data_IF_807872269119
#
_entry.id   IF_807872269119
#
_cell.length_a   1.000
_cell.length_b   1.000
_cell.length_c   1.000
_cell.angle_alpha   90.00
_cell.angle_beta   90.00
_cell.angle_gamma   90.00
#
_symmetry.space_group_name_H-M   'P 1'
#
loop_
_entity.id
_entity.type
_entity.pdbx_description
1 polymer ?
#
# COMPACT_ATOMS: atom_id res chain seq x y z
N UNK A 1 -15.15 18.96 4.22
CA UNK A 1 -15.11 17.43 3.45
C UNK A 1 -16.38 17.90 2.76
N UNK A 2 -16.34 17.36 1.66
CA UNK A 2 -17.47 17.50 0.02
C UNK A 2 -18.40 15.70 0.57
N UNK A 3 -18.98 16.12 0.09
CA UNK A 3 -20.39 14.56 0.63
C UNK A 3 -19.72 13.74 -0.69
N UNK A 4 -19.65 12.45 -0.32
CA UNK A 4 -18.75 11.45 -1.37
C UNK A 4 -19.99 10.70 -1.81
N UNK A 5 -20.45 10.09 -3.45
CA UNK A 5 -21.15 9.28 -3.23
C UNK A 5 -20.80 8.38 -4.01
N UNK A 6 -20.96 7.26 -4.00
CA UNK A 6 -20.37 5.73 -4.89
C UNK A 6 -21.29 4.99 -5.11
N UNK A 7 -22.24 4.93 -4.79
CA UNK A 7 -23.65 4.16 -4.99
C UNK A 7 -24.84 4.78 -5.47
N UNK A 8 -25.85 4.26 -6.05
CA UNK A 8 -27.14 4.67 -6.63
C UNK A 8 -28.05 4.88 -5.37
N UNK A 9 -28.33 4.08 -4.53
CA UNK A 9 -28.80 4.12 -2.96
C UNK A 9 -28.61 5.33 -2.31
N UNK A 10 -27.23 5.81 -2.00
CA UNK A 10 -26.55 7.31 -1.50
C UNK A 10 -26.89 8.19 -2.18
N UNK A 11 -26.69 8.38 -3.37
CA UNK A 11 -27.68 9.11 -4.81
C UNK A 11 -28.98 10.01 -4.47
N UNK A 12 -29.99 8.71 -4.37
CA UNK A 12 -31.10 8.93 -4.17
C UNK A 12 -31.52 8.64 -2.86
N UNK A 13 -30.98 9.03 -2.06
CA UNK A 13 -31.27 9.67 -0.28
C UNK A 13 -30.45 10.82 -0.34
N UNK A 14 -30.13 11.61 -1.37
CA UNK A 14 -29.49 12.73 -1.49
C UNK A 14 -30.18 14.08 -2.16
N UNK A 15 -30.47 14.35 -1.72
CA UNK A 15 -31.17 15.93 -2.49
C UNK A 15 -31.00 17.07 -2.43
N UNK A 16 -29.84 17.39 -2.18
CA UNK A 16 -28.77 18.48 -2.12
C UNK A 16 -27.65 17.99 -2.60
N UNK A 17 -26.95 18.23 -3.84
CA UNK A 17 -25.60 17.48 -4.40
C UNK A 17 -24.55 18.83 -4.55
N UNK A 18 -24.89 20.23 -4.10
CA UNK A 18 -24.06 21.13 -4.10
C UNK A 18 -22.18 20.47 -3.18
N UNK A 19 -21.75 20.75 -4.07
CA UNK A 19 -20.11 20.37 -3.85
C UNK A 19 -19.84 19.13 -3.91
N UNK A 20 -21.14 18.02 -4.02
CA UNK A 20 -20.79 16.67 -3.61
C UNK A 20 -20.07 15.94 -4.57
N UNK A 21 -18.94 14.61 -4.39
CA UNK A 21 -18.31 14.31 -5.29
C UNK A 21 -18.87 13.04 -5.61
N UNK A 22 -19.69 12.77 -6.85
CA UNK A 22 -20.16 11.34 -7.25
C UNK A 22 -19.23 10.76 -8.29
N UNK A 23 -18.86 9.24 -7.83
CA UNK A 23 -18.04 8.56 -8.37
C UNK A 23 -18.37 7.68 -9.16
N UNK A 24 -17.96 7.08 -10.54
CA UNK A 24 -18.68 5.76 -11.18
C UNK A 24 -19.65 5.62 -11.29
N UNK A 25 -20.86 6.53 -11.10
CA UNK A 25 -21.94 6.29 -11.39
C UNK A 25 -22.44 6.06 -12.70
N UNK A 26 -23.61 5.32 -13.40
CA UNK A 26 -24.51 4.94 -14.27
C UNK A 26 -25.47 6.03 -13.91
N UNK A 27 -25.44 7.54 -14.12
CA UNK A 27 -26.80 8.43 -14.05
C UNK A 27 -27.20 8.70 -15.76
N UNK A 28 -27.10 7.78 -16.39
CA UNK A 28 -27.70 7.66 -17.91
C UNK A 28 -29.49 7.62 -17.70
N UNK A 29 -30.14 6.67 -17.10
CA UNK A 29 -31.36 6.84 -17.06
C UNK A 29 -31.63 7.34 -14.92
N UNK A 30 -30.92 7.81 -14.46
CA UNK A 30 -31.50 9.18 -13.24
C UNK A 30 -32.13 10.13 -13.07
N UNK A 31 -32.91 9.97 -12.63
CA UNK A 31 -33.18 11.75 -12.79
C UNK A 31 -33.20 12.89 -11.69
N UNK A 32 -32.06 12.85 -11.58
CA UNK A 32 -31.01 13.44 -9.99
C UNK A 32 -31.86 14.94 -10.67
N UNK A 33 -32.56 15.40 -10.16
CA UNK A 33 -33.28 16.75 -9.91
C UNK A 33 -32.84 17.61 -8.61
N UNK A 34 -31.73 17.26 -7.98
CA UNK A 34 -30.95 18.63 -6.92
C UNK A 34 -29.89 19.47 -7.20
N UNK A 35 -29.98 20.89 -6.83
CA UNK A 35 -29.04 21.73 -6.57
C UNK A 35 -27.75 20.64 -7.07
N UNK A 36 -26.89 21.38 -8.09
CA UNK A 36 -25.79 20.67 -8.40
C UNK A 36 -24.54 21.85 -8.56
N UNK A 37 -24.26 22.38 -7.72
CA UNK A 37 -23.60 23.65 -7.59
C UNK A 37 -22.35 23.46 -7.05
N UNK A 38 -20.85 23.59 -8.02
CA UNK A 38 -20.16 22.99 -7.80
C UNK A 38 -19.74 21.37 -7.25
N UNK A 39 -20.83 20.89 -7.44
CA UNK A 39 -20.40 19.06 -7.41
C UNK A 39 -18.92 18.86 -8.49
N UNK A 40 -18.92 17.37 -8.44
CA UNK A 40 -17.75 16.95 -8.95
C UNK A 40 -18.07 15.15 -9.55
N UNK A 41 -18.39 15.47 -10.24
CA UNK A 41 -18.57 14.09 -11.28
C UNK A 41 -17.40 13.69 -11.98
N UNK A 42 -16.68 12.48 -11.80
CA UNK A 42 -16.02 11.66 -11.55
C UNK A 42 -16.11 10.26 -12.07
N UNK A 43 -15.84 10.20 -13.01
CA UNK A 43 -15.80 8.64 -14.17
C UNK A 43 -17.11 8.71 -14.20
N UNK A 44 -18.36 9.47 -14.10
CA UNK A 44 -20.08 8.83 -14.36
C UNK A 44 -20.05 8.97 -15.70
N UNK A 45 -21.34 8.39 -15.91
CA UNK A 45 -22.04 8.19 -17.34
C UNK A 45 -23.33 9.10 -17.26
N UNK A 46 -23.07 10.50 -17.87
CA UNK A 46 -24.30 11.48 -17.75
C UNK A 46 -25.40 10.86 -18.88
N UNK A 47 -26.51 11.60 -18.81
CA UNK A 47 -27.07 11.57 -19.76
C UNK A 47 -27.21 12.89 -20.42
N UNK A 48 -26.99 13.60 -21.73
CA UNK A 48 -26.64 14.86 -22.55
C UNK A 48 -27.18 16.05 -21.91
N UNK A 49 -28.89 15.45 -21.41
CA UNK A 49 -29.48 16.44 -20.30
C UNK A 49 -28.90 17.12 -18.91
N UNK A 50 -28.59 15.54 -18.25
CA UNK A 50 -27.81 16.21 -16.95
C UNK A 50 -26.28 16.65 -17.28
N UNK A 51 -25.49 16.01 -18.10
CA UNK A 51 -24.13 16.82 -18.36
C UNK A 51 -24.62 18.33 -18.59
N UNK A 52 -25.34 18.41 -19.46
CA UNK A 52 -25.56 19.90 -19.74
C UNK A 52 -25.97 20.91 -18.61
N UNK A 53 -27.30 20.23 -17.72
CA UNK A 53 -27.41 21.05 -16.47
C UNK A 53 -26.21 20.91 -15.47
N UNK A 54 -25.46 19.97 -15.11
CA UNK A 54 -24.42 20.14 -14.23
C UNK A 54 -23.60 21.48 -14.66
N UNK A 55 -22.96 21.49 -15.91
CA UNK A 55 -22.36 22.15 -16.49
C UNK A 55 -22.19 23.55 -16.34
N UNK A 56 -23.59 23.97 -16.48
CA UNK A 56 -24.49 25.53 -16.39
C UNK A 56 -24.52 25.64 -14.96
N UNK A 57 -24.57 24.74 -13.94
CA UNK A 57 -24.75 24.96 -12.68
C UNK A 57 -23.27 25.34 -12.36
N UNK A 58 -21.85 24.75 -12.76
CA UNK A 58 -21.33 25.48 -12.75
C UNK A 58 -20.32 23.94 -11.87
N UNK A 59 -20.77 22.81 -12.17
CA UNK A 59 -20.10 21.41 -11.76
C UNK A 59 -19.32 21.06 -12.67
N UNK A 60 -18.35 20.71 -12.09
CA UNK A 60 -16.70 19.99 -13.16
C UNK A 60 -17.19 18.49 -13.35
N UNK A 61 -16.65 18.12 -14.41
CA UNK A 61 -16.81 16.55 -14.70
C UNK A 61 -15.85 16.05 -16.06
N UNK A 62 -15.54 15.31 -14.85
CA UNK A 62 -14.25 14.28 -15.50
C UNK A 62 -14.50 12.95 -16.28
N UNK A 63 -14.61 13.30 -17.56
CA UNK A 63 -15.03 11.79 -18.20
C UNK A 63 -14.16 10.87 -17.82
N UNK A 64 -15.00 9.39 -18.23
CA UNK A 64 -14.70 8.19 -17.66
C UNK A 64 -13.55 7.91 -19.06
N UNK A 65 -12.61 7.58 -18.34
CA UNK A 65 -11.09 7.23 -19.49
C UNK A 65 -11.12 6.31 -20.20
N UNK A 66 -11.30 6.16 -21.61
CA UNK A 66 -11.43 4.75 -22.30
C UNK A 66 -9.88 4.23 -22.43
N UNK A 67 -10.58 2.77 -22.61
CA UNK A 67 -9.51 2.02 -23.28
C UNK A 67 -7.78 1.81 -21.99
N UNK A 68 -8.40 2.35 -20.39
CA UNK A 68 -7.29 1.33 -19.10
C UNK A 68 -7.79 0.56 -18.71
N UNK A 69 -6.95 -0.56 -18.32
CA UNK A 69 -7.77 -1.89 -17.93
C UNK A 69 -7.31 -1.26 -16.23
N UNK A 70 -8.17 -0.20 -15.44
CA UNK A 70 -7.88 -0.19 -14.06
C UNK A 70 -8.69 1.01 -14.20
N UNK A 71 -9.67 1.24 -12.94
CA UNK A 71 -10.62 2.25 -12.39
C UNK A 71 -9.55 3.40 -12.32
N UNK A 72 -9.96 4.41 -13.09
CA UNK A 72 -8.95 5.95 -12.68
C UNK A 72 -9.20 6.54 -11.42
N UNK A 73 -10.93 6.27 -11.21
CA UNK A 73 -11.50 7.24 -9.74
C UNK A 73 -11.74 6.53 -8.72
N UNK A 74 -11.04 5.57 -8.19
CA UNK A 74 -11.40 4.54 -7.50
C UNK A 74 -11.73 5.11 -5.98
N UNK A 75 -12.19 5.07 -5.06
CA UNK A 75 -12.85 5.52 -4.00
C UNK A 75 -12.55 4.25 -2.85
N UNK A 76 -11.61 3.07 -3.25
CA UNK A 76 -10.97 2.34 -2.64
C UNK A 76 -9.71 1.69 -2.82
N UNK A 77 -9.10 1.11 -1.89
CA UNK A 77 -7.78 0.38 -1.80
C UNK A 77 -8.06 -0.74 -2.76
N UNK A 78 -6.87 -1.64 -3.00
CA UNK A 78 -7.39 -2.88 -3.85
C UNK A 78 -7.35 -3.84 -2.63
N UNK A 79 -7.85 -5.20 -3.25
CA UNK A 79 -8.03 -6.33 -2.16
C UNK A 79 -6.63 -7.17 -2.81
N UNK A 80 -6.18 -8.43 -2.50
CA UNK A 80 -5.67 -8.96 -2.68
C UNK A 80 -6.76 -10.19 -3.76
N UNK A 81 -7.50 -10.11 -3.21
CA UNK A 81 -9.25 -10.96 -4.36
C UNK A 81 -9.45 -10.58 -5.69
N UNK A 82 -9.16 -8.98 -6.20
CA UNK A 82 -9.24 -7.91 -6.87
C UNK A 82 -7.90 -7.89 -7.66
N UNK A 83 -6.76 -7.96 -7.73
CA UNK A 83 -5.39 -7.59 -7.91
C UNK A 83 -5.19 -8.87 -8.78
N UNK A 84 -5.89 -10.24 -8.15
CA UNK A 84 -5.37 -11.46 -8.54
C UNK A 84 -6.75 -12.34 -9.49
N UNK A 85 -7.67 -11.73 -9.46
CA UNK A 85 -9.05 -11.79 -10.60
C UNK A 85 -8.62 -12.34 -11.54
N UNK A 86 -9.07 -13.78 -11.82
CA UNK A 86 -9.04 -14.67 -13.34
C UNK A 86 -7.55 -15.75 -12.74
N UNK A 87 -6.96 -15.37 -11.18
CA UNK A 87 -6.12 -16.49 -11.31
C UNK A 87 -6.51 -17.70 -10.74
N UNK A 88 -6.07 -18.93 -11.87
CA UNK A 88 -6.56 -20.52 -11.41
C UNK A 88 -5.18 -20.73 -10.76
N UNK A 89 -4.80 -21.54 -9.55
CA UNK A 89 -3.77 -22.32 -9.00
C UNK A 89 -3.13 -23.17 -9.51
N UNK A 90 -4.31 -23.98 -10.34
CA UNK A 90 -4.30 -25.18 -11.12
C UNK A 90 -3.29 -25.25 -12.47
N UNK A 91 -3.87 -23.76 -12.77
CA UNK A 91 -2.76 -23.19 -13.88
C UNK A 91 -2.29 -22.10 -13.66
N UNK A 92 -0.88 -21.87 -13.01
CA UNK A 92 0.30 -21.24 -12.75
C UNK A 92 0.34 -19.59 -13.94
N UNK A 93 0.74 -20.46 -15.19
CA UNK A 93 0.49 -19.15 -16.37
C UNK A 93 -0.77 -18.67 -16.22
N UNK A 94 -2.03 -18.63 -15.77
CA UNK A 94 -3.20 -17.67 -16.00
C UNK A 94 -2.55 -16.83 -14.53
N UNK A 95 -1.67 -16.34 -14.15
CA UNK A 95 -1.19 -15.25 -13.53
C UNK A 95 -1.43 -13.98 -14.56
N UNK A 96 -0.50 -14.13 -15.67
CA UNK A 96 -0.55 -13.44 -17.39
C UNK A 96 -2.09 -12.53 -17.18
N UNK A 97 -3.55 -13.46 -16.81
CA UNK A 97 -4.78 -12.93 -17.00
C UNK A 97 -5.31 -11.79 -16.12
N UNK A 98 -4.02 -11.71 -14.68
CA UNK A 98 -5.05 -11.60 -13.38
C UNK A 98 -4.93 -9.70 -13.90
N UNK A 99 -6.31 -8.74 -12.69
CA UNK A 99 -6.13 -7.74 -12.97
C UNK A 99 -4.71 -6.84 -12.94
N UNK A 100 -3.81 -7.52 -11.58
CA UNK A 100 -2.85 -6.58 -11.68
C UNK A 100 -1.66 -6.66 -12.82
N UNK A 101 -1.62 -8.14 -13.56
CA UNK A 101 -0.64 -8.34 -14.69
C UNK A 101 -1.07 -7.57 -15.77
N UNK A 102 -2.54 -7.35 -16.13
CA UNK A 102 -3.12 -6.33 -17.36
C UNK A 102 -2.98 -5.31 -17.09
N UNK A 103 -2.80 -4.75 -16.08
CA UNK A 103 -2.47 -3.16 -15.69
C UNK A 103 -1.13 -2.79 -15.72
N UNK A 104 -0.05 -3.73 -15.53
CA UNK A 104 1.22 -3.98 -15.55
C UNK A 104 1.84 -3.79 -17.18
N UNK A 105 1.02 -4.65 -17.91
CA UNK A 105 1.33 -5.16 -19.24
C UNK A 105 0.84 -3.55 -19.90
N UNK A 106 -0.21 -2.60 -19.39
CA UNK A 106 -0.41 -1.80 -20.50
C UNK A 106 0.42 -0.62 -19.66
N UNK A 107 0.75 -0.43 -18.42
CA UNK A 107 1.51 0.47 -18.25
C UNK A 107 3.18 0.50 -19.09
N UNK A 108 3.53 -0.87 -19.08
CA UNK A 108 5.06 -1.54 -20.21
C UNK A 108 4.90 -0.78 -21.70
N UNK A 109 3.32 -1.03 -21.72
CA UNK A 109 3.49 -0.92 -23.52
C UNK A 109 3.52 0.69 -23.41
N UNK A 110 2.60 1.87 -22.54
CA UNK A 110 2.89 3.01 -22.98
C UNK A 110 4.61 3.41 -22.44
N UNK A 111 5.15 2.87 -21.89
CA UNK A 111 6.49 3.08 -21.54
C UNK A 111 6.87 4.52 -20.55
N UNK A 112 7.93 5.33 -20.95
CA UNK A 112 8.43 5.98 -19.99
C UNK A 112 7.79 7.66 -20.35
N UNK A 113 7.16 7.77 -21.90
CA UNK A 113 6.63 8.88 -22.22
C UNK A 113 5.08 8.35 -22.71
N UNK A 114 4.15 8.39 -21.92
CA UNK A 114 2.77 7.75 -22.35
C UNK A 114 2.36 8.63 -23.28
N UNK A 115 1.22 8.30 -23.91
CA UNK A 115 0.34 9.18 -24.46
C UNK A 115 -0.18 10.62 -23.29
N UNK A 116 -0.40 11.45 -24.15
CA UNK A 116 -0.85 12.38 -22.57
C UNK A 116 -2.39 12.32 -21.48
N UNK A 117 -2.92 11.28 -22.46
CA UNK A 117 -3.97 11.12 -21.37
C UNK A 117 -3.78 9.59 -20.77
N UNK A 118 -3.24 8.84 -20.82
CA UNK A 118 -2.81 7.42 -20.21
C UNK A 118 -1.80 8.32 -18.77
N UNK A 119 -0.76 9.49 -19.38
CA UNK A 119 -0.24 9.86 -18.51
C UNK A 119 -1.06 10.83 -17.79
N UNK A 120 -2.14 11.30 -17.98
CA UNK A 120 -3.20 11.90 -17.29
C UNK A 120 -3.84 10.75 -16.46
N UNK A 121 -4.61 10.30 -16.65
CA UNK A 121 -5.37 8.73 -16.13
C UNK A 121 -4.09 8.11 -14.91
N UNK A 122 -3.17 8.08 -15.02
CA UNK A 122 -2.13 7.34 -14.28
C UNK A 122 -2.14 8.57 -12.91
N UNK A 123 -2.30 9.52 -13.05
CA UNK A 123 -1.90 10.59 -12.51
C UNK A 123 -3.35 10.89 -11.57
N UNK A 124 -4.49 10.86 -11.89
CA UNK A 124 -5.61 10.69 -11.34
C UNK A 124 -5.66 9.34 -10.39
N UNK A 125 -5.13 8.09 -10.88
CA UNK A 125 -5.50 6.74 -10.53
C UNK A 125 -4.32 7.16 -9.18
N UNK A 126 -3.67 7.53 -9.29
CA UNK A 126 -2.17 7.63 -8.31
C UNK A 126 -2.89 8.53 -7.13
N UNK A 127 -3.44 9.52 -7.37
CA UNK A 127 -4.41 10.97 -6.49
C UNK A 127 -5.58 9.85 -5.69
N UNK A 128 -6.64 9.13 -6.49
CA UNK A 128 -7.64 8.32 -5.98
C UNK A 128 -7.17 7.23 -5.03
N UNK A 129 -5.83 6.83 -5.27
CA UNK A 129 -5.02 5.73 -4.27
C UNK A 129 -4.71 6.61 -2.85
N UNK A 130 -3.44 7.55 -3.03
CA UNK A 130 -3.27 8.73 -2.15
C UNK A 130 -4.81 9.11 -1.59
N UNK A 131 -6.05 9.49 -1.37
CA UNK A 131 -7.01 9.93 -0.96
C UNK A 131 -7.63 8.65 0.08
N UNK A 132 -8.07 7.28 -0.71
CA UNK A 132 -7.96 6.33 -0.09
C UNK A 132 -7.27 6.00 0.71
N UNK A 133 -6.45 5.65 0.35
CA UNK A 133 -4.88 5.71 1.55
C UNK A 133 -5.49 5.76 3.06
N UNK A 134 -5.65 7.69 2.84
CA UNK A 134 -6.09 8.51 3.69
C UNK A 134 -7.14 8.11 4.54
N UNK A 135 -8.06 7.58 4.02
CA UNK A 135 -9.38 7.52 4.63
C UNK A 135 -9.22 6.21 5.23
N UNK A 136 -8.42 5.61 4.96
CA UNK A 136 -8.35 3.89 5.70
C UNK A 136 -7.43 4.29 6.48
N UNK A 137 -6.42 4.68 6.70
CA UNK A 137 -5.38 4.88 7.95
C UNK A 137 -6.08 5.54 8.67
N UNK A 138 -5.80 5.20 10.04
CA UNK A 138 -6.04 5.30 11.42
C UNK A 138 -5.05 5.20 12.49
N UNK A 139 -5.14 5.81 13.34
CA UNK A 139 -3.90 6.01 14.54
C UNK A 139 -2.77 6.19 13.86
N UNK A 140 -1.32 5.81 14.64
CA UNK A 140 -0.26 6.35 13.88
C UNK A 140 0.22 4.68 13.76
N UNK A 141 0.45 4.16 12.89
CA UNK A 141 0.70 2.98 11.65
C UNK A 141 2.36 2.66 11.83
N UNK A 142 2.44 1.97 11.71
CA UNK A 142 4.21 1.50 12.06
C UNK A 142 4.43 0.65 10.18
N UNK A 143 5.26 1.32 9.74
CA UNK A 143 6.26 0.35 8.85
C UNK A 143 7.10 -0.49 8.71
N UNK A 144 7.37 -1.43 8.22
CA UNK A 144 8.24 -2.30 7.61
C UNK A 144 9.20 -2.25 6.87
N UNK A 145 10.52 -1.76 6.70
CA UNK A 145 11.04 -1.72 5.87
C UNK A 145 12.57 -3.03 5.64
N UNK A 146 12.36 -3.44 4.37
CA UNK A 146 13.10 -5.01 3.93
C UNK A 146 13.67 -5.22 3.17
N UNK A 147 14.04 -6.08 2.47
CA UNK A 147 14.52 -6.63 1.50
C UNK A 147 13.54 -7.24 0.82
N UNK A 148 13.42 -6.96 -0.51
CA UNK A 148 12.53 -7.80 -1.33
C UNK A 148 12.97 -9.29 -1.36
N UNK A 149 14.26 -9.56 -1.06
CA UNK A 149 14.59 -10.77 -1.91
C UNK A 149 15.02 -12.20 -0.99
N UNK A 150 13.99 -11.83 0.16
CA UNK A 150 14.36 -13.04 1.10
C UNK A 150 13.26 -14.24 0.68
N UNK A 151 13.72 -15.75 0.45
CA UNK A 151 13.35 -16.16 -0.03
C UNK A 151 12.68 -17.10 0.90
N UNK A 152 11.23 -17.68 1.11
CA UNK A 152 10.53 -18.05 2.17
C UNK A 152 10.62 -18.94 3.04
N UNK A 153 11.60 -19.89 2.30
CA UNK A 153 12.47 -20.94 3.11
C UNK A 153 13.65 -20.50 3.97
N UNK A 154 13.79 -18.99 3.99
CA UNK A 154 15.16 -18.56 4.85
C UNK A 154 14.73 -18.14 5.84
N UNK A 155 15.92 -18.58 6.66
CA UNK A 155 15.66 -18.31 8.42
C UNK A 155 16.05 -16.36 8.37
N UNK A 156 15.81 -15.52 7.44
CA UNK A 156 15.48 -14.07 7.49
C UNK A 156 14.25 -13.89 7.28
N UNK A 157 13.08 -14.59 6.23
CA UNK A 157 11.76 -14.45 6.37
C UNK A 157 11.70 -15.54 7.22
N UNK A 158 11.94 -16.43 8.01
CA UNK A 158 11.12 -16.53 9.44
C UNK A 158 11.32 -15.46 10.25
N UNK A 159 12.44 -14.65 10.71
CA UNK A 159 12.74 -13.76 11.41
C UNK A 159 11.87 -12.70 11.30
N UNK A 160 11.14 -12.12 9.83
CA UNK A 160 10.56 -11.56 8.96
C UNK A 160 8.75 -11.59 9.87
N UNK A 161 8.46 -12.86 9.72
CA UNK A 161 7.14 -13.64 10.01
C UNK A 161 7.31 -13.55 11.88
N UNK A 162 8.48 -13.68 12.51
CA UNK A 162 8.16 -13.47 13.88
C UNK A 162 8.16 -12.15 14.13
N UNK A 163 8.62 -11.09 13.81
CA UNK A 163 8.23 -10.01 13.89
C UNK A 163 7.05 -9.34 13.46
N UNK A 164 6.54 -9.77 12.13
CA UNK A 164 5.02 -9.39 12.33
C UNK A 164 4.27 -10.28 13.13
N UNK A 165 4.58 -11.49 13.44
CA UNK A 165 3.51 -12.09 14.75
C UNK A 165 3.47 -11.19 16.29
N UNK A 166 5.15 -10.46 16.44
CA UNK A 166 5.11 -9.52 17.23
C UNK A 166 4.03 -8.48 17.43
N UNK A 167 4.24 -7.91 16.05
CA UNK A 167 3.16 -6.50 15.69
C UNK A 167 1.76 -6.46 15.78
N UNK A 168 1.24 -7.59 15.68
CA UNK A 168 0.06 -8.74 15.27
C UNK A 168 -0.45 -8.57 16.81
N UNK A 169 0.31 -9.29 17.77
CA UNK A 169 -0.46 -9.59 19.10
C UNK A 169 -0.09 -7.91 19.99
N UNK A 170 0.49 -6.92 19.57
CA UNK A 170 0.37 -5.16 19.66
C UNK A 170 -0.66 -4.48 19.20
N UNK A 171 -0.93 -4.47 18.63
CA UNK A 171 -2.68 -4.23 17.94
C UNK A 171 -2.43 -2.70 17.00
N UNK A 172 -0.77 -3.40 16.38
CA UNK A 172 -0.43 -2.25 15.27
C UNK A 172 -0.87 -2.53 13.84
N UNK A 173 -1.63 -1.23 13.51
CA UNK A 173 -1.78 -1.44 11.66
C UNK A 173 0.00 -1.29 11.24
N UNK A 174 0.00 -1.97 10.29
CA UNK A 174 1.46 -2.82 9.61
C UNK A 174 1.21 -2.15 8.11
N UNK A 175 2.23 -1.47 8.10
CA UNK A 175 2.79 -1.13 6.53
C UNK A 175 4.06 -1.82 5.80
N UNK A 176 3.90 -2.01 4.77
CA UNK A 176 4.97 -2.32 4.19
C UNK A 176 5.21 -1.66 2.66
N UNK A 177 6.37 -1.97 2.14
CA UNK A 177 6.42 -2.12 0.31
C UNK A 177 5.06 -2.43 -0.44
N UNK A 178 4.28 -3.57 0.38
CA UNK A 178 3.50 -4.67 -0.84
C UNK A 178 3.88 -5.37 -1.61
N UNK A 179 5.52 -6.18 -1.80
CA UNK A 179 6.25 -6.54 -2.34
C UNK A 179 6.17 -8.01 -1.69
N UNK A 180 7.06 -8.98 -2.29
CA UNK A 180 7.20 -9.78 -1.71
C UNK A 180 8.59 -10.44 -0.61
N UNK A 181 9.22 -11.29 0.19
CA UNK A 181 10.39 -11.02 1.26
C UNK A 181 9.80 -10.66 2.35
N UNK A 182 10.21 -9.50 3.42
CA UNK A 182 9.92 -9.28 3.91
C UNK A 182 8.94 -8.34 4.35
N UNK A 183 8.45 -7.94 2.84
CA UNK A 183 7.19 -7.35 2.73
C UNK A 183 6.18 -8.12 2.63
N UNK A 184 6.13 -9.60 2.50
CA UNK A 184 5.10 -10.23 2.25
C UNK A 184 5.53 -10.67 3.79
N UNK A 185 6.52 -11.63 4.10
CA UNK A 185 6.64 -12.25 5.63
C UNK A 185 5.88 -11.11 6.60
N UNK A 186 5.64 -10.15 7.04
CA UNK A 186 5.56 -9.21 8.21
C UNK A 186 3.80 -9.35 8.02
N UNK A 187 3.39 -9.11 6.96
CA UNK A 187 1.90 -9.13 7.27
C UNK A 187 1.51 -10.36 7.16
N UNK A 188 1.78 -11.48 6.45
CA UNK A 188 1.68 -13.37 7.03
C UNK A 188 1.63 -12.94 8.81
N UNK A 189 3.05 -13.12 9.17
CA UNK A 189 3.04 -12.71 10.45
C UNK A 189 1.64 -12.28 11.44
N UNK A 190 1.68 -11.16 10.49
CA UNK A 190 0.30 -10.38 11.36
C UNK A 190 -0.33 -11.07 11.10
N UNK A 191 -1.10 -11.76 10.10
CA UNK A 191 -2.54 -12.48 9.98
C UNK A 191 -2.10 -14.32 10.73
N UNK A 192 -1.05 -14.35 11.12
CA UNK A 192 -0.63 -15.47 12.38
C UNK A 192 -0.43 -15.19 13.83
N UNK A 193 -0.58 -14.03 14.12
CA UNK A 193 -0.74 -13.95 15.49
C UNK A 193 -0.80 -14.91 16.65
N UNK A 194 -2.12 -15.29 16.47
CA UNK A 194 -2.31 -16.74 17.04
C UNK A 194 -2.30 -17.89 17.06
N UNK A 195 -1.11 -17.92 16.04
CA UNK A 195 -0.44 -19.78 15.63
C UNK A 195 -0.62 -20.01 14.07
N UNK A 196 0.03 -21.35 14.01
CA UNK A 196 0.19 -21.86 12.47
C UNK A 196 1.17 -20.95 11.66
N UNK A 197 2.43 -20.33 12.37
CA UNK A 197 3.58 -20.07 11.60
C UNK A 197 4.44 -21.26 11.03
N UNK A 198 4.63 -22.26 11.42
CA UNK A 198 5.48 -23.45 11.34
C UNK A 198 4.63 -24.29 9.86
N UNK A 199 3.53 -24.01 10.29
CA UNK A 199 2.46 -25.03 8.96
C UNK A 199 2.69 -24.53 7.61
N UNK A 200 1.94 -22.93 7.85
CA UNK A 200 2.07 -22.12 6.71
C UNK A 200 3.44 -22.01 6.47
N UNK A 201 4.55 -21.63 6.76
CA UNK A 201 5.99 -21.42 6.57
C UNK A 201 6.24 -22.91 5.58
N UNK A 202 6.30 -23.79 6.03
CA UNK A 202 6.25 -25.37 5.50
C UNK A 202 5.18 -25.63 3.67
N UNK A 203 4.29 -24.83 4.16
CA UNK A 203 3.92 -25.11 3.23
C UNK A 203 4.26 -24.09 1.95
N UNK A 204 4.41 -22.49 1.81
CA UNK A 204 5.10 -21.56 1.37
C UNK A 204 6.55 -21.91 0.75
N UNK A 205 7.26 -22.49 1.37
CA UNK A 205 8.47 -22.93 1.43
C UNK A 205 8.89 -24.08 0.00
N UNK A 206 7.80 -24.36 -0.61
CA UNK A 206 7.70 -25.16 -1.25
C UNK A 206 7.88 -24.60 -2.75
N UNK A 207 7.42 -22.85 -2.83
CA UNK A 207 7.75 -22.35 -3.70
C UNK A 207 8.70 -20.84 -3.44
N UNK A 208 9.56 -21.06 -2.27
CA UNK A 208 10.81 -19.82 -1.81
C UNK A 208 10.89 -18.83 -2.69
N UNK A 209 10.46 -18.53 -3.68
CA UNK A 209 10.58 -17.62 -4.73
C UNK A 209 10.56 -17.67 -6.04
N UNK A 210 10.08 -16.79 -6.75
CA UNK A 210 9.46 -16.76 -8.42
C UNK A 210 10.23 -15.92 -8.96
N UNK A 211 10.48 -16.34 -10.53
CA UNK A 211 10.97 -15.75 -11.81
C UNK A 211 10.80 -14.23 -12.12
N UNK A 212 11.17 -14.15 -13.48
CA UNK A 212 11.01 -12.89 -14.23
C UNK A 212 9.49 -12.98 -14.50
N UNK A 213 8.70 -14.31 -14.86
CA UNK A 213 7.94 -14.40 -15.87
C UNK A 213 6.65 -15.06 -15.06
N UNK A 214 5.17 -14.72 -15.79
CA UNK A 214 4.35 -15.05 -15.19
C UNK A 214 4.03 -16.51 -15.03
N UNK A 215 4.43 -17.21 -15.32
CA UNK A 215 4.47 -18.58 -14.77
C UNK A 215 5.14 -18.87 -13.14
N UNK A 216 6.55 -18.51 -13.65
CA UNK A 216 6.79 -18.45 -12.02
C UNK A 216 6.30 -17.78 -10.86
N UNK A 217 5.86 -16.81 -11.21
CA UNK A 217 4.99 -15.86 -9.90
C UNK A 217 3.87 -16.39 -9.52
N UNK A 218 2.71 -16.91 -10.86
CA UNK A 218 1.50 -17.94 -10.62
C UNK A 218 2.05 -18.94 -9.76
N UNK A 219 3.17 -19.86 -9.80
CA UNK A 219 3.75 -20.83 -8.94
C UNK A 219 4.08 -20.17 -7.70
N UNK A 220 4.71 -19.22 -7.26
CA UNK A 220 4.80 -18.61 -5.95
C UNK A 220 3.69 -18.01 -5.48
N UNK A 221 2.65 -17.81 -6.38
CA UNK A 221 1.33 -17.15 -5.85
C UNK A 221 0.23 -18.65 -5.73
N UNK A 222 0.48 -19.62 -6.31
CA UNK A 222 -0.46 -20.69 -6.41
C UNK A 222 0.29 -21.42 -4.78
N UNK A 223 1.44 -21.58 -4.21
CA UNK A 223 2.33 -21.83 -3.08
C UNK A 223 1.55 -21.04 -1.60
N UNK A 224 0.53 -20.11 -2.04
CA UNK A 224 0.02 -19.17 -0.42
C UNK A 224 -1.14 -19.90 -0.26
N UNK A 225 -1.11 -20.20 1.05
CA UNK A 225 -2.81 -20.31 1.61
C UNK A 225 -4.09 -19.65 1.45
N UNK A 226 -5.04 -20.04 0.78
CA UNK A 226 -6.16 -19.28 0.64
C UNK A 226 -7.16 -19.22 2.30
N UNK A 227 -6.39 -20.32 2.98
CA UNK A 227 -7.05 -20.57 4.50
C UNK A 227 -6.41 -20.40 5.63
N UNK A 228 -5.90 -18.80 5.65
CA UNK A 228 -5.21 -18.28 6.79
C UNK A 228 -6.32 -17.77 7.37
N UNK A 229 -6.43 -17.96 9.17
CA UNK A 229 -7.13 -17.21 9.80
C UNK A 229 -7.27 -15.80 9.66
N UNK A 230 -8.82 -15.91 9.35
CA UNK A 230 -9.77 -14.66 9.57
C UNK A 230 -10.51 -14.36 10.58
N UNK A 231 -9.39 -14.22 11.77
CA UNK A 231 -9.67 -13.71 13.36
C UNK A 231 -9.89 -11.81 13.07
N UNK A 232 -10.31 -11.23 14.17
CA UNK A 232 -9.77 -10.08 14.21
C UNK A 232 -8.07 -9.96 14.35
N UNK A 233 -7.75 -9.18 13.30
CA UNK A 233 -5.78 -8.88 13.16
C UNK A 233 -6.22 -7.40 12.77
N UNK A 234 -5.03 -6.56 13.54
CA UNK A 234 -4.43 -5.52 13.02
C UNK A 234 -4.55 -5.33 11.33
N UNK A 235 -4.73 -4.01 11.14
CA UNK A 235 -4.72 -3.89 9.37
C UNK A 235 -3.37 -4.22 9.07
N UNK A 236 -3.28 -4.14 7.82
CA UNK A 236 -2.23 -4.82 6.69
C UNK A 236 -2.51 -4.03 5.33
N UNK A 237 -1.42 -3.08 5.15
CA UNK A 237 -1.42 -1.97 4.00
C UNK A 237 -0.57 -2.37 3.29
N UNK A 238 0.07 -3.28 2.37
CA UNK A 238 1.08 -2.86 0.59
C UNK A 238 1.07 -1.71 0.17
N UNK A 239 2.06 -1.14 0.29
CA UNK A 239 2.41 0.14 -0.66
C UNK A 239 3.14 -0.13 -1.74
N UNK A 240 3.00 -0.77 -2.81
CA UNK A 240 3.44 -1.48 -4.26
C UNK A 240 3.23 -0.45 -5.16
N UNK A 241 3.96 -1.18 -6.40
CA UNK A 241 4.18 0.08 -7.74
C UNK A 241 3.90 -0.87 -9.09
N UNK A 242 3.38 -0.42 -9.55
CA UNK A 242 4.02 -1.41 -11.27
C UNK A 242 5.04 -0.98 -12.22
N UNK A 243 5.72 0.39 -11.34
CA UNK A 243 6.86 0.64 -11.85
C UNK A 243 7.80 -0.33 -11.55
N UNK A 244 8.24 -1.48 -10.54
CA UNK A 244 8.37 -2.28 -10.20
C UNK A 244 7.86 -3.75 -10.53
N UNK A 245 6.92 -3.77 -11.83
CA UNK A 245 5.64 -4.72 -11.83
C UNK A 245 5.91 -5.82 -12.00
N UNK A 246 7.99 -6.49 -11.92
CA UNK A 246 8.08 -7.57 -11.81
C UNK A 246 7.77 -8.21 -10.14
N UNK A 247 7.83 -7.79 -9.15
CA UNK A 247 7.64 -7.92 -7.99
C UNK A 247 5.60 -7.70 -8.15
N UNK A 248 5.42 -9.04 -7.83
CA UNK A 248 3.66 -9.54 -7.65
C UNK A 248 3.55 -8.36 -5.90
N UNK A 249 2.35 -8.21 -6.27
CA UNK A 249 1.66 -7.87 -4.96
C UNK A 249 1.79 -8.94 -3.85
N UNK A 250 1.69 -8.48 -2.39
CA UNK A 250 1.52 -9.39 -1.55
C UNK A 250 0.22 -9.67 -1.51
N UNK A 251 0.06 -11.34 -1.56
CA UNK A 251 -1.14 -11.90 -1.34
C UNK A 251 -1.78 -11.83 0.60
N UNK A 252 -0.53 -11.68 1.39
CA UNK A 252 -0.86 -11.50 2.63
C UNK A 252 -1.31 -10.43 3.31
N UNK A 253 -1.56 -8.99 2.87
CA UNK A 253 -2.08 -8.11 3.31
C UNK A 253 -3.53 -7.83 2.81
N UNK A 254 -3.74 -7.44 3.56
CA UNK A 254 -5.41 -7.50 3.17
C UNK A 254 -5.73 -5.91 2.59
N UNK A 255 -4.88 -4.66 2.75
CA UNK A 255 -5.24 -3.72 1.49
C UNK A 255 -3.78 -3.35 0.44
N UNK A 256 -4.33 -2.51 -0.63
CA UNK A 256 -3.01 -2.68 -1.35
C UNK A 256 -3.42 -1.23 -1.97
N UNK A 257 -2.56 0.11 -1.44
CA UNK A 257 -2.36 1.43 -2.46
C UNK A 257 -1.31 1.41 -3.20
N UNK A 258 -1.85 0.69 -4.56
CA UNK A 258 -0.56 0.61 -5.27
C UNK A 258 -0.59 1.59 -6.66
N UNK A 259 0.69 1.88 -6.81
CA UNK A 259 0.98 3.12 -7.98
C UNK A 259 1.25 3.12 -8.98
N UNK A 260 1.36 3.88 -9.76
CA UNK A 260 1.86 3.67 -10.84
C UNK A 260 3.23 5.16 -10.83
N UNK A 261 3.20 5.89 -10.18
CA UNK A 261 4.37 6.82 -9.99
C UNK A 261 5.16 6.52 -8.36
N UNK A 262 6.17 5.35 -8.84
CA UNK A 262 7.33 5.35 -7.78
C UNK A 262 7.61 6.55 -6.96
N UNK A 263 7.85 7.78 -7.25
CA UNK A 263 8.05 8.85 -6.62
C UNK A 263 7.13 9.18 -5.44
N UNK A 264 5.84 8.80 -5.93
CA UNK A 264 4.81 9.14 -4.81
C UNK A 264 4.81 7.62 -3.81
N UNK A 265 5.07 6.54 -4.63
CA UNK A 265 4.95 5.65 -3.89
C UNK A 265 6.16 5.67 -2.29
N UNK A 266 7.21 6.24 -3.12
CA UNK A 266 8.53 5.81 -2.02
C UNK A 266 8.22 7.07 -1.31
N UNK A 267 8.07 7.95 -1.27
CA UNK A 267 8.16 8.89 -0.49
C UNK A 267 6.78 8.79 0.31
N UNK A 268 5.57 8.87 0.00
CA UNK A 268 4.22 8.32 0.22
C UNK A 268 4.33 7.15 1.78
N UNK A 269 4.46 5.97 1.60
CA UNK A 269 4.77 5.29 2.27
C UNK A 269 5.81 5.73 3.78
N UNK A 270 6.95 6.18 3.49
CA UNK A 270 7.55 6.70 4.49
C UNK A 270 6.32 8.00 5.72
N UNK A 271 5.87 8.82 4.92
CA UNK A 271 5.58 10.19 5.13
C UNK A 271 4.14 9.60 5.81
N UNK A 272 3.49 8.59 5.57
CA UNK A 272 2.09 7.70 5.93
C UNK A 272 2.22 7.05 7.64
N UNK A 273 3.73 6.62 7.91
CA UNK A 273 4.34 5.77 8.55
C UNK A 273 4.31 6.01 9.80
N UNK A 274 3.59 7.50 10.56
CA UNK A 274 3.09 8.16 11.29
C UNK A 274 3.60 8.10 12.76
N UNK A 275 3.74 6.07 13.18
CA UNK A 275 4.25 5.72 14.42
C UNK A 275 5.07 4.57 14.71
N UNK A 276 5.98 5.09 13.70
CA UNK A 276 7.33 4.93 13.42
C UNK A 276 7.64 3.95 12.27
N UNK A 277 8.94 3.52 11.83
CA UNK A 277 9.24 2.56 10.87
C UNK A 277 10.60 1.67 11.79
N UNK A 278 10.06 0.34 10.80
CA UNK A 278 11.78 -0.74 11.40
C UNK A 278 12.41 -0.64 10.41
N UNK A 279 13.42 -1.04 10.34
CA UNK A 279 14.34 -1.00 9.32
C UNK A 279 15.02 -2.30 9.52
N UNK A 280 14.78 -3.65 8.75
CA UNK A 280 15.38 -4.72 8.67
C UNK A 280 16.48 -4.74 7.74
N UNK A 281 17.65 -5.58 7.40
CA UNK A 281 18.81 -5.79 7.05
C UNK A 281 18.50 -5.42 5.32
N UNK A 282 19.15 -4.79 4.72
CA UNK A 282 18.63 -4.54 3.09
C UNK A 282 19.76 -3.56 2.46
N UNK A 283 19.29 -3.42 1.54
CA UNK A 283 19.85 -3.05 -0.04
C UNK A 283 20.37 -1.61 -0.09
N UNK A 284 20.54 -0.62 -0.82
CA UNK A 284 20.55 0.80 -1.13
C UNK A 284 19.14 1.29 -1.34
N UNK A 285 18.17 0.14 -1.70
CA UNK A 285 16.51 1.22 -1.50
C UNK A 285 16.04 1.20 0.29
N UNK A 286 16.52 0.40 0.89
CA UNK A 286 16.11 0.06 2.44
C UNK A 286 17.46 1.73 2.80
N UNK A 287 18.04 2.05 2.38
CA UNK A 287 18.66 2.45 2.78
C UNK A 287 18.41 3.88 2.46
N UNK A 288 18.25 4.00 1.58
CA UNK A 288 17.53 5.38 0.82
C UNK A 288 16.21 6.19 1.46
N UNK A 289 15.36 4.68 2.00
CA UNK A 289 13.75 5.16 2.82
C UNK A 289 14.74 5.13 4.43
N UNK A 290 16.21 4.80 4.99
CA UNK A 290 16.65 5.27 6.31
C UNK A 290 16.37 6.88 6.38
N UNK A 291 17.15 7.53 5.23
CA UNK A 291 17.81 8.83 5.27
C UNK A 291 16.52 10.15 4.66
N UNK A 292 15.64 8.90 3.73
CA UNK A 292 14.37 9.76 3.50
C UNK A 292 13.48 10.26 4.92
N UNK A 293 13.19 9.52 5.77
CA UNK A 293 12.50 9.61 6.84
C UNK A 293 13.36 9.71 7.58
N UNK A 294 14.50 9.91 7.60
CA UNK A 294 15.40 10.80 8.43
C UNK A 294 15.25 12.30 8.65
N UNK A 295 15.24 12.61 7.24
CA UNK A 295 15.17 14.03 6.99
C UNK A 295 13.62 14.80 7.44
N UNK A 296 12.70 13.64 7.27
CA UNK A 296 11.70 14.09 7.79
C UNK A 296 11.30 14.28 9.00
N UNK A 297 11.56 13.46 10.24
CA UNK A 297 11.79 13.88 11.47
C UNK A 297 12.77 14.66 11.54
N UNK A 298 13.99 15.13 10.83
CA UNK A 298 14.99 16.19 11.40
C UNK A 298 14.62 17.32 11.11
N UNK A 299 13.46 17.77 9.99
CA UNK A 299 12.86 18.76 9.88
C UNK A 299 11.86 18.99 10.23
N UNK A 300 10.89 18.00 10.70
CA UNK A 300 9.26 18.31 10.91
C UNK A 300 8.87 18.14 10.52
N UNK A 301 8.92 17.65 9.18
CA UNK A 301 8.10 17.95 7.82
C UNK A 301 6.48 17.17 7.60
N UNK A 302 6.20 16.04 8.48
CA UNK A 302 4.89 15.39 8.37
C UNK A 302 4.64 15.26 9.75
N UNK A 303 4.93 16.03 10.77
CA UNK A 303 4.83 15.74 12.37
C UNK A 303 5.74 15.80 13.18
N UNK A 304 5.46 15.04 14.32
CA UNK A 304 6.54 14.98 15.37
C UNK A 304 7.41 13.83 14.79
N UNK A 305 8.98 13.76 15.56
CA UNK A 305 9.88 12.84 14.90
C UNK A 305 9.10 11.58 16.16
N UNK A 306 8.87 10.76 14.86
CA UNK A 306 8.36 9.53 15.10
C UNK A 306 9.38 8.11 15.25
N UNK A 307 9.34 7.11 15.34
CA UNK A 307 10.64 6.03 16.25
C UNK A 307 11.30 5.89 14.67
N UNK A 308 12.66 5.62 15.03
CA UNK A 308 13.75 4.91 13.92
C UNK A 308 14.08 3.62 14.43
N UNK A 309 14.25 2.53 14.49
CA UNK A 309 14.35 1.19 14.65
C UNK A 309 15.18 0.25 13.54
N UNK A 310 16.23 0.33 14.58
CA UNK A 310 17.44 -0.21 13.27
C UNK A 310 17.35 -1.85 13.55
N UNK A 311 17.06 -2.88 13.30
CA UNK A 311 16.98 -4.32 13.76
C UNK A 311 17.78 -4.79 13.06
N UNK A 312 19.06 -5.43 13.63
CA UNK A 312 20.46 -6.05 12.97
C UNK A 312 21.71 -5.25 13.35
N UNK A 313 21.74 -5.66 14.60
CA UNK A 313 23.31 -4.11 15.51
C UNK A 313 24.45 -4.74 14.36
N UNK A 314 24.59 -5.31 14.23
CA UNK A 314 25.95 -5.70 13.44
C UNK A 314 25.80 -5.22 11.72
N UNK A 315 24.91 -5.23 11.26
CA UNK A 315 24.89 -4.66 10.06
C UNK A 315 24.75 -3.02 9.53
N UNK A 316 23.58 -2.62 10.90
CA UNK A 316 23.46 -1.20 10.79
C UNK A 316 24.59 -0.44 11.53
N UNK A 317 25.49 -1.42 12.10
CA UNK A 317 26.37 -0.63 12.50
C UNK A 317 27.78 -0.97 11.93
N UNK A 318 27.90 -1.77 11.26
CA UNK A 318 29.35 -2.06 11.18
C UNK A 318 29.37 -2.61 9.80
N UNK A 319 28.72 -3.16 8.87
CA UNK A 319 28.30 -3.91 7.45
C UNK A 319 28.00 -2.37 6.56
N UNK A 320 26.72 -1.50 6.72
CA UNK A 320 25.95 -0.55 6.10
C UNK A 320 25.99 0.73 7.59
N UNK A 321 26.67 1.18 8.06
CA UNK A 321 27.02 1.87 9.43
C UNK A 321 26.00 2.92 9.10
N UNK A 322 24.36 2.96 8.36
CA UNK A 322 23.97 4.15 8.44
C UNK A 322 23.05 4.81 9.81
N UNK A 323 22.70 3.80 10.92
CA UNK A 323 22.27 4.22 12.02
C UNK A 323 23.48 5.35 12.81
N UNK A 324 25.00 4.86 13.08
CA UNK A 324 25.69 5.84 13.73
C UNK A 324 25.22 7.23 12.55
N UNK A 325 25.47 7.26 11.84
CA UNK A 325 25.38 9.21 11.09
C UNK A 325 23.85 9.29 11.46
N UNK A 326 22.74 8.41 11.33
CA UNK A 326 21.44 9.39 11.88
C UNK A 326 22.08 9.47 13.66
N UNK A 327 22.24 8.88 14.51
CA UNK A 327 22.79 9.35 15.56
C UNK A 327 23.01 10.40 15.74
N UNK A 328 24.41 10.36 15.11
CA UNK A 328 24.60 11.79 15.09
C UNK A 328 24.40 12.93 14.61
N UNK A 329 23.84 12.83 13.60
CA UNK A 329 22.74 13.85 13.06
C UNK A 329 21.57 14.68 13.79
N UNK A 330 21.44 13.40 14.86
CA UNK A 330 19.64 13.73 15.38
C UNK A 330 20.33 14.55 16.91
N UNK A 331 21.59 14.31 17.51
CA UNK A 331 22.20 15.26 18.96
C UNK A 331 21.63 16.33 19.16
N UNK A 332 20.86 16.22 20.24
CA UNK A 332 20.24 17.35 20.73
C UNK A 332 19.05 17.95 19.57
N UNK A 333 18.46 17.14 19.36
CA UNK A 333 17.16 17.02 18.90
C UNK A 333 15.68 16.26 19.43
N UNK A 334 14.83 16.59 19.03
CA UNK A 334 13.67 16.26 19.98
C UNK A 334 13.89 14.16 18.70
N UNK A 335 14.23 14.04 17.88
CA UNK A 335 14.30 12.96 17.15
C UNK A 335 14.84 11.58 17.94
N UNK A 336 16.38 12.30 18.64
CA UNK A 336 17.07 11.55 19.28
C UNK A 336 16.63 10.35 20.01
N UNK A 337 16.12 10.43 20.96
CA UNK A 337 15.32 9.47 21.90
C UNK A 337 14.58 8.93 21.21
N UNK A 338 14.17 8.69 19.95
CA UNK A 338 13.63 7.91 19.12
C UNK A 338 13.98 6.90 18.02
N UNK A 339 15.71 7.14 17.86
CA UNK A 339 16.36 6.35 17.32
C UNK A 339 16.58 4.54 18.52
N UNK A 340 16.27 4.31 17.96
CA UNK A 340 16.79 2.86 18.34
C UNK A 340 17.58 1.94 17.61
N UNK A 341 19.01 1.10 18.09
CA UNK A 341 19.58 -0.08 16.97
C UNK A 341 19.75 -1.08 18.05
N UNK A 342 18.97 -2.49 17.51
CA UNK A 342 18.88 -3.34 18.98
C UNK A 342 19.01 -4.81 17.80
N UNK A 343 19.28 -6.11 18.07
CA UNK A 343 18.52 -7.04 17.80
C UNK A 343 17.47 -7.77 18.27
N UNK A 344 16.77 -6.99 19.32
CA UNK A 344 15.70 -7.68 20.12
C UNK A 344 14.33 -7.13 19.34
N UNK A 345 13.35 -8.05 19.13
CA UNK A 345 11.77 -7.55 19.10
C UNK A 345 11.37 -6.91 19.62
N UNK A 346 11.44 -7.50 20.67
CA UNK A 346 10.92 -6.93 22.05
C UNK A 346 11.04 -5.61 22.66
N UNK A 347 12.77 -5.08 22.56
CA UNK A 347 12.79 -3.70 22.56
C UNK A 347 12.14 -2.94 21.36
N UNK A 348 12.08 -3.52 20.33
CA UNK A 348 12.12 -2.70 19.23
C UNK A 348 10.26 -2.27 19.68
N UNK A 349 9.58 -2.90 20.09
CA UNK A 349 8.34 -3.21 20.34
C UNK A 349 7.62 -2.31 21.51
N UNK A 350 8.82 -2.13 22.39
CA UNK A 350 8.77 -1.20 23.29
C UNK A 350 8.66 -0.02 22.94
N UNK A 351 9.71 0.63 22.36
CA UNK A 351 10.35 1.68 21.58
C UNK A 351 8.36 2.07 20.88
N UNK A 352 8.08 1.40 20.35
CA UNK A 352 6.80 1.68 19.54
C UNK A 352 5.68 1.84 20.23
N UNK A 353 5.79 1.10 21.31
CA UNK A 353 4.13 1.38 22.11
C UNK A 353 4.33 2.31 22.71
N UNK A 354 5.53 2.64 23.66
CA UNK A 354 5.95 3.99 24.33
C UNK A 354 6.10 5.40 23.16
N UNK A 355 5.74 5.07 21.89
CA UNK A 355 5.50 6.73 21.27
C UNK A 355 3.96 6.13 20.66
N UNK A 356 3.21 5.31 20.76
CA UNK A 356 1.64 4.81 20.54
C UNK A 356 0.70 5.58 22.14
N UNK A 357 1.17 5.52 23.56
CA UNK A 357 0.85 5.80 24.34
C UNK A 357 0.85 7.68 24.44
N UNK A 358 1.49 8.31 23.55
CA UNK A 358 1.69 9.83 23.94
C UNK A 358 0.83 10.77 23.11
#
# INVERSE_FOLDING_TARGET
>A
MRTEISDLDQLRATDDLRGAVLTGLDLTAEDVRGPLDGALFLGCLLSPVLARRAQVAGALIFPAIPDVPYDVYRSRLYTPAELFEGFDPANPASYADTMDARVYKHSKREGHRPDPLHALAERLHDHAITEALDEVLTGRPVAVMGGHALARDSAGYRAAVDLGVALGKADLTVLTGGGPGAMEAVPLGVRLADGGVDEVLARIARAPGFGGDDESIGAWLAAFPTDLPTGPVPRTIGIPTWFYGHEPPNPACELHAKYFANSVREEGLLTVATGGIVYTPGKAGTVQEVFQDFCQNYYGSVGPAAPMVFLGEDFWLNEVPAAPLVQRLARGREAEKWILVTDDVDEALALLRTYQDQ
#
